data_IF_954169670069
#
_entry.id   IF_954169670069
#
_cell.length_a   1.000
_cell.length_b   1.000
_cell.length_c   1.000
_cell.angle_alpha   90.00
_cell.angle_beta   90.00
_cell.angle_gamma   90.00
#
_symmetry.space_group_name_H-M   'P 1'
#
loop_
_entity.id
_entity.type
_entity.pdbx_description
1 polymer ?
#
# COMPACT_ATOMS: atom_id res chain seq x y z
N UNK A 1 -14.42 6.62 18.19
CA UNK A 1 -15.40 7.44 16.87
C UNK A 1 -14.52 7.15 15.69
N UNK A 2 -14.89 6.88 14.27
CA UNK A 2 -13.99 6.68 13.50
C UNK A 2 -14.46 8.10 12.57
N UNK A 3 -13.07 8.69 12.66
CA UNK A 3 -12.54 10.10 12.28
C UNK A 3 -11.95 9.46 10.94
N UNK A 4 -11.95 10.89 9.76
CA UNK A 4 -10.74 10.55 8.81
C UNK A 4 -9.29 10.76 8.66
N UNK A 5 -9.16 10.77 10.21
CA UNK A 5 -7.76 11.04 10.36
C UNK A 5 -6.82 10.13 11.26
N UNK A 6 -8.23 9.46 11.67
CA UNK A 6 -7.53 8.12 12.19
C UNK A 6 -7.45 7.14 11.34
N UNK A 7 -8.59 6.94 10.14
CA UNK A 7 -8.12 6.20 9.44
C UNK A 7 -7.15 6.37 8.22
N UNK A 8 -6.42 7.63 8.06
CA UNK A 8 -5.60 8.00 7.68
C UNK A 8 -4.56 7.68 8.46
N UNK A 9 -4.30 7.64 9.43
CA UNK A 9 -3.64 7.46 10.38
C UNK A 9 -3.17 5.98 10.75
N UNK A 10 -4.00 5.46 10.40
CA UNK A 10 -4.33 3.84 10.32
C UNK A 10 -3.60 3.17 9.26
N UNK A 11 -4.12 3.72 8.13
CA UNK A 11 -2.97 3.47 6.82
C UNK A 11 -1.98 3.83 6.81
N UNK A 12 -1.07 4.84 7.18
CA UNK A 12 0.26 5.03 7.73
C UNK A 12 0.73 4.10 8.30
N UNK A 13 -0.23 3.76 9.40
CA UNK A 13 0.95 2.88 10.83
C UNK A 13 1.35 1.53 10.50
N UNK A 14 0.73 0.69 8.98
CA UNK A 14 1.24 -0.94 8.81
C UNK A 14 1.93 -1.17 9.09
N UNK A 15 2.80 -0.41 8.68
CA UNK A 15 4.87 -0.89 9.10
C UNK A 15 4.96 -1.08 9.94
N UNK A 16 4.33 -0.29 11.35
CA UNK A 16 4.86 -0.64 12.80
C UNK A 16 4.05 -1.22 13.51
N UNK A 17 2.91 -1.67 13.09
CA UNK A 17 2.17 -2.12 14.01
C UNK A 17 2.07 -3.34 13.66
N UNK A 18 2.55 -4.24 13.17
CA UNK A 18 2.86 -5.92 13.45
C UNK A 18 3.99 -6.86 13.07
N UNK A 19 4.66 -7.33 13.29
CA UNK A 19 6.16 -7.94 12.49
C UNK A 19 5.65 -8.99 11.09
N UNK A 20 4.65 -10.45 12.26
CA UNK A 20 4.06 -11.23 11.48
C UNK A 20 2.78 -11.29 11.41
N UNK A 21 2.37 -11.79 9.75
CA UNK A 21 0.68 -11.88 9.68
C UNK A 21 0.58 -13.42 8.78
N UNK A 22 -0.23 -13.97 8.85
CA UNK A 22 -0.86 -15.39 8.39
C UNK A 22 -2.22 -15.03 7.87
N UNK A 23 -2.61 -14.72 6.61
CA UNK A 23 -3.78 -14.10 6.03
C UNK A 23 -4.58 -14.77 4.75
N UNK A 24 -5.36 -14.85 4.30
CA UNK A 24 -5.79 -15.14 3.28
C UNK A 24 -6.74 -14.14 2.40
N UNK A 25 -6.43 -14.37 1.21
CA UNK A 25 -6.34 -13.13 0.15
C UNK A 25 -7.52 -13.38 -0.84
N UNK A 26 -8.65 -13.44 -1.24
CA UNK A 26 -9.18 -14.04 -2.26
C UNK A 26 -9.99 -12.45 -2.82
N UNK A 27 -9.44 -13.19 -4.62
CA UNK A 27 -9.95 -11.91 -5.56
C UNK A 27 -11.45 -12.41 -5.40
N UNK A 28 -12.04 -11.46 -5.75
CA UNK A 28 -13.51 -11.29 -6.10
C UNK A 28 -14.13 -10.72 -7.21
N UNK A 29 -14.71 -11.23 -8.45
CA UNK A 29 -14.82 -10.80 -9.68
C UNK A 29 -13.80 -11.18 -10.30
N UNK A 30 -13.97 -10.45 -11.90
CA UNK A 30 -13.18 -10.56 -12.64
C UNK A 30 -12.06 -9.38 -13.09
N UNK A 31 -11.31 -9.32 -11.82
CA UNK A 31 -10.45 -8.51 -11.85
C UNK A 31 -9.41 -8.79 -12.51
N UNK A 32 -8.19 -7.41 -13.06
CA UNK A 32 -7.56 -7.40 -13.75
C UNK A 32 -6.34 -7.73 -12.97
N UNK A 33 -6.51 -9.19 -12.52
CA UNK A 33 -5.40 -9.16 -11.70
C UNK A 33 -5.19 -10.58 -11.56
N UNK A 34 -4.26 -11.64 -11.27
CA UNK A 34 -4.17 -12.83 -11.16
C UNK A 34 -5.82 -13.78 -10.33
N UNK A 35 -6.81 -14.27 -10.81
CA UNK A 35 -7.48 -14.68 -10.07
C UNK A 35 -7.25 -15.71 -8.74
N UNK A 36 -7.98 -15.50 -8.38
CA UNK A 36 -7.82 -17.09 -7.26
C UNK A 36 -7.57 -16.84 -5.62
N UNK A 37 -8.08 -17.06 -5.00
CA UNK A 37 -7.71 -17.95 -3.71
C UNK A 37 -6.23 -17.96 -2.98
N UNK A 38 -5.44 -16.81 -2.38
CA UNK A 38 -3.62 -17.58 -1.50
C UNK A 38 -3.92 -17.56 -0.12
N UNK A 39 -3.04 -18.01 0.65
CA UNK A 39 -2.51 -18.17 1.37
C UNK A 39 -1.22 -18.23 2.07
N UNK A 40 -1.24 -16.70 2.84
CA UNK A 40 0.48 -16.44 3.33
C UNK A 40 0.47 -15.82 4.35
N UNK A 41 2.12 -15.92 4.88
CA UNK A 41 2.80 -15.68 5.49
C UNK A 41 3.76 -14.38 5.55
N UNK A 42 3.41 -13.41 6.19
CA UNK A 42 4.19 -12.60 5.62
C UNK A 42 5.29 -12.00 7.30
N UNK A 43 6.42 -12.40 6.87
CA UNK A 43 7.27 -11.68 8.31
C UNK A 43 8.28 -10.42 7.30
N UNK A 44 8.36 -9.81 8.75
CA UNK A 44 9.03 -8.61 8.72
C UNK A 44 10.63 -8.82 9.30
N UNK A 45 11.62 -8.05 8.45
CA UNK A 45 11.67 -7.59 7.35
C UNK A 45 11.58 -8.59 6.31
N UNK A 46 11.03 -8.52 4.95
CA UNK A 46 11.49 -8.96 3.79
C UNK A 46 11.15 -10.06 3.87
N UNK A 47 10.56 -11.08 4.18
CA UNK A 47 10.38 -12.02 4.23
C UNK A 47 8.38 -12.91 3.66
N UNK A 48 8.30 -13.22 2.34
CA UNK A 48 6.61 -13.71 1.99
C UNK A 48 6.73 -15.05 1.83
N UNK A 49 5.45 -16.29 1.87
CA UNK A 49 5.61 -17.26 1.38
C UNK A 49 3.79 -17.15 1.47
N UNK A 50 3.61 -17.54 -0.16
CA UNK A 50 2.60 -17.33 -0.91
C UNK A 50 1.99 -19.13 -1.06
N UNK A 51 0.92 -19.40 -1.06
CA UNK A 51 0.25 -20.99 -1.40
C UNK A 51 -0.75 -20.33 -2.43
N UNK A 52 -1.03 -20.84 -3.56
CA UNK A 52 -2.17 -20.66 -4.28
C UNK A 52 -3.28 -21.40 -4.14
N UNK A 53 -4.57 -21.94 -4.41
CA UNK A 53 -5.33 -23.00 -4.19
C UNK A 53 -4.98 -24.47 -5.11
N UNK A 54 -4.16 -24.23 -5.16
CA UNK A 54 -3.49 -25.47 -6.03
C UNK A 54 -2.27 -26.00 -5.84
N UNK A 55 -1.91 -25.34 -4.29
CA UNK A 55 -0.87 -25.82 -3.38
C UNK A 55 0.44 -25.70 -3.77
N UNK A 56 0.64 -24.53 -5.18
CA UNK A 56 2.33 -24.09 -5.56
C UNK A 56 2.38 -23.06 -4.43
N UNK A 57 3.34 -23.12 -4.03
CA UNK A 57 4.39 -22.07 -3.20
C UNK A 57 5.06 -21.59 -3.98
N UNK A 58 5.01 -19.90 -3.35
CA UNK A 58 6.10 -19.00 -4.11
C UNK A 58 6.89 -18.47 -2.42
N UNK A 59 8.31 -18.62 -2.80
CA UNK A 59 8.89 -17.55 -1.17
C UNK A 59 9.86 -16.91 -2.13
N UNK A 60 9.23 -15.59 -0.99
CA UNK A 60 10.11 -14.52 -1.49
C UNK A 60 11.05 -13.90 -0.23
N UNK A 61 12.59 -14.02 0.05
CA UNK A 61 13.26 -13.34 0.86
C UNK A 61 14.06 -12.26 0.82
N UNK A 62 14.11 -11.03 0.70
CA UNK A 62 14.37 -9.87 0.83
C UNK A 62 15.02 -9.24 1.43
N UNK A 63 15.47 -9.76 2.66
CA UNK A 63 15.75 -9.76 3.74
C UNK A 63 17.16 -8.95 3.80
N UNK A 64 17.86 -9.48 3.36
CA UNK A 64 19.23 -9.29 2.91
C UNK A 64 19.70 -8.52 2.36
N UNK A 65 18.97 -8.92 0.47
CA UNK A 65 18.84 -7.93 -0.86
C UNK A 65 19.09 -6.69 -0.88
N UNK A 66 18.13 -6.42 0.05
CA UNK A 66 17.37 -4.87 0.29
C UNK A 66 18.23 -3.82 0.68
N UNK A 67 18.84 -4.46 1.61
CA UNK A 67 19.88 -3.58 2.52
C UNK A 67 21.19 -3.25 1.44
N UNK A 68 21.97 -4.58 0.50
CA UNK A 68 23.06 -4.35 -0.45
C UNK A 68 22.99 -4.01 -1.15
N UNK A 69 22.13 -4.57 -2.10
CA UNK A 69 21.87 -4.83 -3.85
C UNK A 69 21.04 -3.90 -4.53
N UNK A 70 20.51 -2.66 -3.76
CA UNK A 70 20.30 -1.50 -4.62
C UNK A 70 21.15 -0.61 -4.57
N UNK A 71 21.04 -0.21 -5.95
CA UNK A 71 22.10 0.75 -6.82
C UNK A 71 21.40 2.51 -6.46
N UNK A 72 22.84 3.37 -6.30
CA UNK A 72 22.07 4.66 -6.31
C UNK A 72 23.01 5.31 -8.05
N UNK A 73 22.14 6.15 -8.36
CA UNK A 73 22.23 7.05 -9.40
C UNK A 73 22.41 8.17 -9.48
N UNK A 74 23.54 8.94 -8.93
CA UNK A 74 23.48 10.64 -8.77
C UNK A 74 23.79 10.97 -10.13
N UNK A 75 22.94 11.98 -10.45
CA UNK A 75 22.80 13.02 -11.94
C UNK A 75 22.77 14.16 -12.00
N UNK A 76 23.97 15.14 -12.18
CA UNK A 76 23.83 16.50 -11.89
C UNK A 76 23.25 17.62 -13.57
N UNK A 77 22.26 18.04 -13.07
CA UNK A 77 21.55 19.00 -14.20
C UNK A 77 21.72 19.84 -15.18
N UNK A 78 23.24 20.19 -14.75
CA UNK A 78 24.11 21.11 -15.86
C UNK A 78 25.73 20.38 -16.08
N UNK A 79 25.71 18.95 -15.93
CA UNK A 79 26.66 18.09 -16.37
C UNK A 79 27.98 18.19 -15.91
N UNK A 80 27.82 18.81 -14.23
CA UNK A 80 29.40 19.27 -13.33
C UNK A 80 29.40 17.70 -12.81
N UNK A 81 30.51 17.34 -12.67
CA UNK A 81 31.02 15.92 -11.66
C UNK A 81 30.76 16.11 -10.67
N UNK A 82 29.93 14.91 -9.92
CA UNK A 82 29.36 14.78 -9.05
C UNK A 82 30.36 15.19 -7.85
N UNK A 83 30.19 16.07 -6.77
CA UNK A 83 31.48 16.34 -5.55
C UNK A 83 31.65 15.08 -4.56
N UNK A 84 32.40 14.34 -5.11
CA UNK A 84 33.26 13.27 -4.32
C UNK A 84 32.79 12.09 -4.59
N UNK A 85 32.82 11.13 -3.88
CA UNK A 85 32.77 9.72 -3.71
C UNK A 85 31.06 9.21 -3.39
N UNK A 86 30.09 8.84 -4.38
CA UNK A 86 28.72 8.68 -3.67
C UNK A 86 28.89 7.69 -2.61
N UNK A 87 28.67 7.92 -1.49
CA UNK A 87 28.71 6.98 -0.40
C UNK A 87 27.52 6.32 -0.54
N UNK A 88 27.67 5.02 -0.47
CA UNK A 88 26.12 3.92 -0.55
C UNK A 88 25.71 4.16 0.75
N UNK A 89 24.19 4.68 0.34
CA UNK A 89 23.29 4.86 1.36
C UNK A 89 22.58 3.46 2.41
N UNK A 90 22.76 3.32 3.54
CA UNK A 90 22.76 2.08 4.77
C UNK A 90 20.98 1.96 4.00
N UNK A 91 20.32 1.11 4.12
CA UNK A 91 18.63 0.89 3.71
C UNK A 91 18.30 0.34 4.98
N UNK A 92 17.28 1.21 5.47
CA UNK A 92 16.68 0.52 6.48
C UNK A 92 14.97 0.36 6.67
N UNK A 93 14.43 -0.77 7.05
CA UNK A 93 13.38 -1.42 7.33
C UNK A 93 12.62 -0.49 8.18
N UNK A 94 11.50 -0.13 8.22
CA UNK A 94 10.31 0.56 9.81
C UNK A 94 10.87 0.12 11.11
N UNK A 95 10.89 -1.14 11.58
CA UNK A 95 11.15 -1.14 12.57
C UNK A 95 12.38 -1.59 12.98
N UNK A 96 13.80 -1.57 11.78
CA UNK A 96 14.95 -1.55 12.46
C UNK A 96 15.18 -0.58 13.40
N UNK A 97 16.02 -0.77 14.46
CA UNK A 97 16.66 0.17 15.67
C UNK A 97 17.10 1.73 15.21
N UNK A 98 17.63 1.60 13.92
CA UNK A 98 18.39 2.63 13.58
C UNK A 98 17.21 3.64 12.41
N UNK A 99 16.90 2.89 12.33
CA UNK A 99 15.54 3.76 11.38
C UNK A 99 14.81 4.67 11.71
N UNK A 100 14.81 6.05 11.24
CA UNK A 100 14.38 7.28 11.50
C UNK A 100 12.85 7.26 11.54
N UNK A 101 12.10 7.44 13.44
CA UNK A 101 11.29 7.00 13.85
C UNK A 101 10.04 7.94 13.32
N UNK A 102 8.59 7.47 12.74
CA UNK A 102 8.25 8.10 12.49
C UNK A 102 7.41 9.36 13.81
N UNK A 103 6.52 9.99 12.91
CA UNK A 103 5.98 10.96 13.64
C UNK A 103 4.51 10.44 14.21
N UNK A 104 4.60 10.63 15.66
CA UNK A 104 2.97 9.79 16.21
C UNK A 104 2.48 10.88 17.05
N UNK A 105 0.99 10.59 16.89
CA UNK A 105 -0.04 10.99 17.40
C UNK A 105 -0.40 10.64 18.70
N UNK A 106 -0.91 11.18 19.78
CA UNK A 106 -1.32 11.04 21.02
C UNK A 106 -1.66 9.56 21.38
N UNK A 107 -2.46 8.68 20.07
CA UNK A 107 -3.58 7.49 20.33
C UNK A 107 -1.90 7.01 19.64
N UNK A 108 -0.83 7.04 19.45
CA UNK A 108 0.07 6.14 18.89
C UNK A 108 0.47 5.60 17.66
N UNK A 109 -0.92 6.11 16.89
CA UNK A 109 -0.85 6.25 15.70
C UNK A 109 0.27 6.82 14.66
N UNK A 110 0.78 6.84 13.54
CA UNK A 110 1.39 7.71 12.67
C UNK A 110 0.99 8.91 11.89
N UNK A 111 1.54 9.64 12.66
CA UNK A 111 0.54 11.26 11.69
C UNK A 111 1.53 11.31 10.70
N UNK A 112 2.60 11.02 10.29
CA UNK A 112 3.40 11.24 9.33
C UNK A 112 4.67 10.42 8.96
N UNK A 113 5.19 9.79 8.00
CA UNK A 113 6.06 8.77 7.31
C UNK A 113 7.60 9.61 7.31
N UNK A 114 8.60 8.60 8.07
CA UNK A 114 10.22 9.23 7.18
C UNK A 114 10.10 9.33 5.57
N UNK A 115 10.03 10.15 5.56
CA UNK A 115 10.54 10.62 4.10
C UNK A 115 11.84 10.48 3.54
N UNK A 116 12.60 9.54 3.80
CA UNK A 116 14.09 9.30 3.79
C UNK A 116 13.87 8.34 2.57
N UNK A 117 14.73 8.50 1.45
CA UNK A 117 14.83 7.47 0.58
C UNK A 117 15.43 6.15 1.35
N UNK A 118 16.23 6.71 1.75
CA UNK A 118 16.43 4.96 2.63
C UNK A 118 15.77 4.10 3.63
N UNK A 119 14.69 4.22 4.08
CA UNK A 119 13.53 3.87 4.61
C UNK A 119 12.86 3.06 3.45
N UNK A 120 13.00 1.51 3.43
CA UNK A 120 12.45 0.82 2.78
C UNK A 120 11.10 0.13 2.99
N UNK A 121 9.87 0.57 2.56
CA UNK A 121 8.82 0.29 3.24
C UNK A 121 7.64 -0.97 2.29
N UNK A 122 7.87 -1.17 1.44
CA UNK A 122 7.57 -2.38 0.53
C UNK A 122 8.01 -3.60 1.32
N UNK A 123 6.84 -4.79 1.55
CA UNK A 123 7.00 -5.99 1.69
C UNK A 123 7.23 -6.60 -0.03
N UNK A 124 8.15 -8.04 0.53
CA UNK A 124 8.18 -8.20 -0.79
C UNK A 124 6.75 -9.15 -1.86
N UNK A 125 7.15 -8.39 -2.82
CA UNK A 125 5.85 -8.71 -3.91
C UNK A 125 5.35 -9.82 -3.73
N UNK A 126 4.45 -10.02 -4.03
CA UNK A 126 3.70 -11.45 -5.04
C UNK A 126 2.95 -10.60 -5.76
N UNK A 127 3.26 -11.58 -7.21
CA UNK A 127 2.84 -11.03 -8.42
C UNK A 127 3.05 -9.53 -8.69
N UNK A 128 2.20 -8.50 -8.26
CA UNK A 128 2.00 -6.99 -8.28
C UNK A 128 2.15 -5.82 -7.11
N UNK A 129 1.95 -5.14 -7.36
CA UNK A 129 2.23 -3.81 -6.24
C UNK A 129 0.58 -4.12 -5.73
N UNK A 130 -0.44 -4.36 -6.36
CA UNK A 130 -1.52 -4.90 -5.42
C UNK A 130 -1.59 -5.71 -3.89
N UNK A 131 -0.51 -6.77 -4.39
CA UNK A 131 -0.23 -7.01 -2.95
C UNK A 131 0.34 -6.39 -2.05
N UNK A 132 1.14 -5.34 -1.96
CA UNK A 132 1.98 -4.44 -1.36
C UNK A 132 1.39 -3.14 -1.26
N UNK A 133 0.44 -2.23 -1.98
CA UNK A 133 -0.65 -1.45 -1.26
C UNK A 133 -1.53 -2.36 -0.58
N UNK A 134 -2.23 -3.65 -0.66
CA UNK A 134 -2.86 -4.01 0.36
C UNK A 134 -2.55 -3.89 1.38
N UNK A 135 -0.90 -4.68 1.71
CA UNK A 135 -0.14 -4.25 3.29
C UNK A 135 0.05 -3.58 3.73
N UNK A 136 0.27 -2.57 3.09
CA UNK A 136 0.45 -0.63 3.92
C UNK A 136 -0.03 -0.27 2.37
N UNK A 137 -1.25 0.09 3.09
CA UNK A 137 -2.56 1.00 2.42
C UNK A 137 -2.01 2.97 2.89
N UNK A 138 -0.80 2.85 2.40
CA UNK A 138 -0.61 4.45 3.03
C UNK A 138 -0.89 5.68 1.46
N UNK A 139 -1.17 4.91 0.32
CA UNK A 139 -2.52 5.58 -0.90
C UNK A 139 -3.72 5.91 -0.49
N UNK A 140 -4.16 5.54 0.87
CA UNK A 140 -5.49 5.88 1.18
C UNK A 140 -5.83 7.23 2.16
N UNK A 141 -4.04 6.84 2.72
CA UNK A 141 -3.95 8.16 3.78
C UNK A 141 -3.42 9.56 2.63
N UNK A 142 -2.08 9.50 2.07
CA UNK A 142 -1.54 10.71 1.57
C UNK A 142 -1.40 10.87 -0.32
N UNK A 143 -1.80 11.97 -0.21
CA UNK A 143 -1.86 12.18 -2.10
C UNK A 143 -0.61 13.22 -2.01
N UNK A 144 -0.26 13.24 -3.18
CA UNK A 144 0.77 14.08 -3.34
C UNK A 144 0.34 15.35 -4.34
N UNK A 145 1.35 16.51 -3.83
CA UNK A 145 1.23 17.74 -4.57
C UNK A 145 1.43 17.62 -5.98
N UNK A 146 1.05 18.52 -6.76
CA UNK A 146 1.54 18.47 -8.50
C UNK A 146 3.03 18.42 -8.67
N UNK A 147 3.86 19.33 -8.15
CA UNK A 147 5.45 18.74 -7.57
C UNK A 147 5.62 18.62 -6.38
N UNK A 148 5.62 17.46 -6.12
CA UNK A 148 6.64 16.69 -5.01
C UNK A 148 6.08 15.41 -4.53
N UNK A 149 6.78 14.35 -3.69
CA UNK A 149 5.96 13.02 -3.17
C UNK A 149 4.69 13.32 -2.26
N UNK A 150 4.59 12.22 -1.90
CA UNK A 150 3.13 12.29 -1.44
C UNK A 150 3.57 12.53 0.16
N UNK A 151 2.40 13.63 0.65
CA UNK A 151 2.75 14.13 2.23
C UNK A 151 1.10 14.02 2.61
N UNK A 152 1.29 14.32 4.22
CA UNK A 152 0.45 13.73 4.88
C UNK A 152 -0.78 15.25 5.23
N UNK A 153 -0.19 16.43 4.07
CA UNK A 153 -1.29 17.25 4.25
C UNK A 153 -2.22 17.84 3.15
N UNK A 154 -1.62 16.76 2.48
CA UNK A 154 -2.43 16.59 0.70
C UNK A 154 -3.44 15.37 1.07
N UNK A 155 -4.78 15.58 0.99
CA UNK A 155 -5.61 14.25 0.48
C UNK A 155 -5.03 13.69 -0.16
N UNK A 156 -4.89 12.13 -0.05
CA UNK A 156 -5.38 11.17 -1.20
C UNK A 156 -6.59 11.16 -1.80
N UNK A 157 -7.66 10.96 -0.76
CA UNK A 157 -8.95 10.84 -1.32
C UNK A 157 -9.74 11.13 -0.64
N UNK A 158 -10.85 11.53 -1.38
CA UNK A 158 -12.41 12.19 -0.79
C UNK A 158 -12.97 11.22 -0.19
N UNK A 159 -13.34 11.18 1.27
CA UNK A 159 -13.80 10.59 2.12
C UNK A 159 -15.45 10.54 2.37
N UNK A 160 -16.09 9.58 1.46
CA UNK A 160 -17.48 10.35 1.40
C UNK A 160 -18.57 9.64 2.59
N UNK A 161 -17.93 8.22 3.03
CA UNK A 161 -18.31 7.52 4.12
C UNK A 161 -17.44 6.82 5.05
N UNK A 162 -17.54 6.95 6.65
CA UNK A 162 -16.83 6.13 7.93
C UNK A 162 -17.39 5.72 8.65
N UNK A 163 -17.33 4.66 8.79
CA UNK A 163 -18.35 3.93 9.89
C UNK A 163 -16.83 2.65 10.51
N UNK A 164 -17.01 2.50 12.10
CA UNK A 164 -16.47 1.42 12.40
C UNK A 164 -16.80 -0.03 12.07
N UNK A 165 -16.61 -1.01 12.18
CA UNK A 165 -17.05 -2.53 10.91
C UNK A 165 -16.97 -3.25 12.06
N UNK A 166 -16.67 -4.84 11.76
CA UNK A 166 -16.16 -5.65 11.80
C UNK A 166 -16.21 -6.91 10.58
N UNK A 167 -14.76 -7.78 10.39
CA UNK A 167 -14.88 -8.49 9.14
C UNK A 167 -13.85 -9.64 10.11
N UNK A 168 -14.80 -10.91 9.29
CA UNK A 168 -13.97 -11.88 9.69
C UNK A 168 -13.69 -11.72 11.37
N UNK A 169 -14.53 -11.29 12.50
CA UNK A 169 -14.26 -11.06 13.74
C UNK A 169 -13.32 -10.62 14.32
N UNK A 170 -12.72 -9.49 13.27
CA UNK A 170 -11.74 -8.16 13.81
C UNK A 170 -12.38 -6.92 13.55
N UNK A 171 -11.81 -6.15 14.06
CA UNK A 171 -12.97 -4.78 14.60
C UNK A 171 -11.79 -4.27 13.14
N UNK A 172 -12.56 -3.01 11.87
CA UNK A 172 -12.32 -2.89 11.06
C UNK A 172 -12.56 -1.25 10.97
N UNK A 173 -11.97 -0.52 10.14
CA UNK A 173 -12.47 0.83 9.83
C UNK A 173 -13.06 0.88 8.36
N UNK A 174 -14.14 0.92 8.28
CA UNK A 174 -14.99 0.81 6.95
C UNK A 174 -14.86 2.30 6.19
N UNK A 175 -14.87 2.41 4.91
CA UNK A 175 -14.95 3.70 4.26
C UNK A 175 -15.32 3.49 3.05
N UNK A 176 -16.32 4.66 2.75
CA UNK A 176 -16.35 4.62 1.06
C UNK A 176 -15.85 5.84 0.53
N UNK A 177 -15.13 5.48 -0.18
CA UNK A 177 -14.16 6.60 -1.01
C UNK A 177 -13.69 7.04 -2.41
N UNK A 178 -13.36 8.25 -2.52
CA UNK A 178 -13.35 8.46 -3.79
C UNK A 178 -11.37 9.18 -4.14
N UNK A 179 -10.97 8.48 -4.98
CA UNK A 179 -9.45 9.42 -5.60
C UNK A 179 -9.49 10.37 -5.36
N UNK A 180 -8.99 11.23 -4.82
CA UNK A 180 -8.37 13.03 -5.44
C UNK A 180 -7.41 12.91 -6.90
N UNK A 181 -7.44 14.02 -7.26
CA UNK A 181 -6.64 14.45 -8.28
C UNK A 181 -5.28 14.33 -7.58
N UNK A 182 -5.27 14.51 -6.56
CA UNK A 182 -3.71 14.11 -5.99
C UNK A 182 -3.74 12.85 -5.53
N UNK A 183 -4.62 11.59 -5.84
CA UNK A 183 -4.36 10.22 -4.92
C UNK A 183 -2.93 9.76 -5.87
N UNK A 184 -1.97 9.30 -5.28
CA UNK A 184 -0.60 8.77 -5.77
C UNK A 184 -0.43 7.33 -5.19
N UNK A 185 -1.17 6.37 -7.03
CA UNK A 185 -0.34 5.16 -6.07
C UNK A 185 0.90 4.53 -6.08
N UNK A 186 0.76 3.70 -5.36
CA UNK A 186 2.45 3.02 -5.54
C UNK A 186 2.54 2.98 -6.39
N UNK A 187 2.02 1.83 -7.62
CA UNK A 187 1.97 1.72 -8.81
C UNK A 187 0.81 1.63 -9.40
N UNK A 188 1.17 2.64 -10.91
CA UNK A 188 0.04 3.49 -11.34
C UNK A 188 -0.55 1.78 -12.58
N UNK A 189 -0.07 1.14 -12.63
CA UNK A 189 -0.85 -0.06 -13.68
C UNK A 189 -1.53 -1.33 -12.31
N UNK A 190 -1.27 -1.01 -11.25
CA UNK A 190 -1.80 -2.38 -10.45
C UNK A 190 -1.89 -1.52 -8.89
N UNK A 191 -2.73 -0.28 -8.94
CA UNK A 191 -3.29 0.42 -7.85
C UNK A 191 -4.12 -0.12 -6.59
N UNK A 192 -4.21 0.02 -5.67
CA UNK A 192 -4.88 -0.04 -5.11
C UNK A 192 -6.41 -0.06 -5.57
N UNK A 193 -6.66 1.21 -6.09
CA UNK A 193 -8.07 2.37 -6.54
C UNK A 193 -7.77 2.49 -7.99
N UNK A 194 -7.89 1.32 -8.35
CA UNK A 194 -8.22 1.09 -10.15
C UNK A 194 -8.87 1.89 -10.93
N UNK A 195 -9.25 3.38 -10.51
CA UNK A 195 -9.86 4.53 -11.02
C UNK A 195 -9.88 5.58 -12.30
N UNK A 196 -10.54 6.00 -12.43
CA UNK A 196 -10.14 7.31 -13.80
C UNK A 196 -8.97 7.79 -13.49
N UNK A 197 -8.71 8.32 -12.23
CA UNK A 197 -7.05 9.04 -11.69
C UNK A 197 -5.85 8.05 -12.30
N UNK A 198 -6.33 6.90 -11.95
CA UNK A 198 -5.59 6.22 -12.07
C UNK A 198 -4.75 6.06 -13.35
N UNK A 199 -6.13 5.85 -14.49
CA UNK A 199 -6.02 5.49 -15.55
C UNK A 199 -5.56 6.81 -16.67
N UNK A 200 -5.99 8.04 -16.19
CA UNK A 200 -5.06 9.28 -16.20
C UNK A 200 -3.37 9.36 -16.47
N UNK A 201 -2.68 8.63 -14.94
CA UNK A 201 -1.55 9.06 -14.50
C UNK A 201 -0.90 7.77 -15.81
N UNK A 202 -0.94 6.61 -15.94
CA UNK A 202 -1.00 6.15 -16.67
C UNK A 202 -0.73 5.79 -17.91
N UNK A 203 -1.73 6.78 -18.54
CA UNK A 203 -1.61 7.43 -19.83
C UNK A 203 -0.73 7.86 -20.17
N UNK A 204 -0.23 9.05 -19.04
CA UNK A 204 0.41 10.11 -19.01
C UNK A 204 2.06 9.74 -19.13
N UNK A 205 2.25 8.76 -18.02
CA UNK A 205 3.54 7.53 -18.22
C UNK A 205 3.31 6.93 -19.73
N UNK A 206 2.77 6.84 -20.13
CA UNK A 206 2.97 6.11 -21.65
C UNK A 206 2.59 4.29 -21.71
N UNK A 207 1.58 4.43 -20.41
CA UNK A 207 1.78 2.85 -19.88
C UNK A 207 0.31 2.82 -20.89
N UNK A 208 -0.54 0.73 -20.83
CA UNK A 208 -1.44 0.65 -21.55
C UNK A 208 -2.30 0.51 -20.56
N UNK A 209 -3.42 1.48 -20.81
CA UNK A 209 -4.87 1.34 -20.29
C UNK A 209 -5.97 0.59 -20.87
N UNK A 210 -5.98 -0.36 -20.81
CA UNK A 210 -7.56 -0.96 -21.64
C UNK A 210 -8.81 -0.48 -22.14
N UNK A 211 -9.44 -0.25 -22.57
CA UNK A 211 -10.31 0.69 -23.01
C UNK A 211 -11.80 0.14 -21.95
N UNK A 212 -12.06 0.93 -21.14
CA UNK A 212 -13.56 0.91 -20.16
C UNK A 212 -14.33 1.94 -20.99
N UNK A 213 -15.54 1.51 -20.98
CA UNK A 213 -17.19 2.12 -20.69
C UNK A 213 -17.01 3.07 -19.21
N UNK A 214 -16.99 2.66 -18.81
CA UNK A 214 -17.06 3.48 -17.06
C UNK A 214 -15.47 2.84 -16.27
N UNK A 215 -15.51 4.22 -15.35
CA UNK A 215 -14.60 3.60 -14.49
C UNK A 215 -15.54 3.75 -12.83
N UNK A 216 -15.27 3.41 -12.07
CA UNK A 216 -15.82 3.36 -10.40
C UNK A 216 -15.77 4.88 -10.29
N UNK A 217 -17.33 5.23 -9.56
CA UNK A 217 -16.94 6.09 -9.28
C UNK A 217 -17.22 6.73 -7.55
N UNK A 218 -16.58 5.56 -6.73
CA UNK A 218 -16.35 5.13 -5.67
C UNK A 218 -15.65 3.75 -5.19
N UNK A 219 -14.84 3.66 -3.97
CA UNK A 219 -14.77 2.50 -3.78
C UNK A 219 -14.86 2.32 -2.34
N UNK A 220 -15.23 0.70 -1.83
CA UNK A 220 -15.59 0.40 -0.51
C UNK A 220 -14.13 -0.16 -0.16
N UNK A 221 -13.53 0.24 0.88
CA UNK A 221 -12.46 -0.05 1.78
C UNK A 221 -12.14 -0.45 3.35
N UNK A 222 -12.22 -1.15 3.27
CA UNK A 222 -11.74 -1.49 5.17
C UNK A 222 -10.34 -1.66 5.33
N UNK A 223 -9.85 -1.58 6.19
CA UNK A 223 -8.64 -1.27 7.57
C UNK A 223 -8.72 -2.21 8.37
N UNK A 224 -8.04 -2.94 8.53
CA UNK A 224 -8.19 -3.71 10.08
C UNK A 224 -7.50 -3.06 11.16
N UNK A 225 -8.08 -2.93 11.93
CA UNK A 225 -7.33 -1.90 13.20
C UNK A 225 -6.24 -2.05 13.95
N UNK A 226 -6.53 -3.47 14.00
CA UNK A 226 -4.35 -3.81 14.79
C UNK A 226 -3.71 -3.91 13.94
N UNK A 227 -3.78 -4.34 12.71
CA UNK A 227 -3.05 -4.14 11.38
C UNK A 227 -2.58 -2.96 10.79
N UNK A 228 -3.29 -1.90 10.33
CA UNK A 228 -3.68 -1.31 9.38
C UNK A 228 -3.53 -1.95 7.92
N UNK A 229 -3.68 -3.16 8.04
CA UNK A 229 -3.64 -4.00 6.57
C UNK A 229 -5.27 -3.27 5.74
N UNK A 230 -5.29 -2.91 4.47
CA UNK A 230 -6.26 -3.29 3.54
C UNK A 230 -7.06 -4.38 3.35
N UNK A 231 -8.02 -5.33 4.41
CA UNK A 231 -8.58 -5.93 4.24
C UNK A 231 -10.04 -6.57 3.50
N UNK A 232 -10.51 -5.08 2.99
CA UNK A 232 -11.32 -5.33 1.52
C UNK A 232 -10.82 -4.14 0.53
N UNK A 233 -11.38 -4.32 -0.78
CA UNK A 233 -11.37 -3.26 -1.35
C UNK A 233 -12.51 -3.69 -2.41
N UNK A 234 -13.93 -2.57 -2.89
CA UNK A 234 -14.88 -3.06 -3.73
C UNK A 234 -14.66 -1.98 -4.66
N UNK A 235 -14.92 -2.13 -5.69
CA UNK A 235 -15.34 -0.65 -7.04
C UNK A 235 -16.96 -0.76 -6.46
N UNK A 236 -17.30 0.39 -6.90
CA UNK A 236 -18.50 1.10 -6.53
C UNK A 236 -18.89 1.69 -7.68
N UNK A 237 -19.91 1.06 -8.69
CA UNK A 237 -20.26 1.46 -9.99
C UNK A 237 -19.34 1.29 -11.31
N UNK A 238 -19.26 1.54 -12.29
CA UNK A 238 -18.39 0.91 -13.38
C UNK A 238 -18.62 -0.22 -14.34
N UNK A 239 -17.70 -0.41 -14.96
CA UNK A 239 -18.19 -2.08 -15.65
C UNK A 239 -17.74 -3.01 -14.86
N UNK A 240 -16.66 -2.93 -13.86
CA UNK A 240 -16.19 -3.94 -13.21
C UNK A 240 -17.07 -3.68 -11.30
N UNK A 241 -18.06 -3.24 -11.32
CA UNK A 241 -18.88 -3.23 -10.14
C UNK A 241 -18.84 -4.49 -9.22
N UNK A 242 -18.65 -4.21 -8.17
CA UNK A 242 -18.59 -5.15 -7.09
C UNK A 242 -17.14 -5.67 -7.27
N UNK A 243 -16.17 -5.94 -8.28
CA UNK A 243 -14.86 -6.58 -7.92
C UNK A 243 -14.17 -5.74 -7.35
N UNK A 244 -12.75 -6.74 -7.00
CA UNK A 244 -11.93 -6.36 -5.62
C UNK A 244 -11.37 -6.99 -5.09
N UNK A 245 -10.86 -6.96 -3.59
CA UNK A 245 -10.58 -8.59 -2.96
C UNK A 245 -11.30 -7.94 -1.56
N UNK A 246 -11.09 -9.95 -0.37
CA UNK A 246 -11.29 -9.33 1.00
C UNK A 246 -10.47 -10.41 1.11
N UNK A 247 -9.55 -9.89 2.65
CA UNK A 247 -8.43 -10.65 3.10
C UNK A 247 -9.05 -10.94 4.25
N UNK A 248 -8.95 -11.76 4.92
CA UNK A 248 -9.17 -12.81 6.05
C UNK A 248 -7.61 -12.96 6.93
N UNK A 249 -7.36 -12.30 7.90
CA UNK A 249 -6.14 -12.68 9.08
C UNK A 249 -6.56 -13.40 9.92
N UNK A 250 -5.41 -14.59 10.11
CA UNK A 250 -5.77 -15.32 11.01
C UNK A 250 -4.87 -15.46 11.79
N UNK A 251 -3.86 -15.29 11.87
CA UNK A 251 -2.71 -14.63 12.85
C UNK A 251 -1.91 -13.29 12.80
N UNK A 252 -1.51 -12.68 13.58
CA UNK A 252 -0.81 -11.56 13.78
C UNK A 252 0.30 -11.42 15.00
N UNK A 253 1.15 -11.20 14.71
CA UNK A 253 2.37 -10.95 15.54
C UNK A 253 2.57 -9.42 15.81
N UNK A 254 2.31 -8.70 16.49
CA UNK A 254 1.95 -7.59 16.94
C UNK A 254 3.53 -7.12 16.89
N UNK A 255 4.37 -5.74 16.40
CA UNK A 255 4.99 -5.07 16.60
C UNK A 255 5.63 -4.82 18.11
#
# INVERSE_FOLDING_TARGET
MADVERFRALARSSPWLWTSVRLTRRMVGDARIPTGTVRAWVDRPGRTRVEDENGRVSVYDESSRERTDRGVFAATSDGSPLPGEVMKPRYHFPQDPEAPSPRRRPDGLVAARPTDFSVIYDDPMHVNYLWVAMLDPVELADGAPPEGPPSPEVPALDVLALTGGTRAGRPTVDATVRPASSYSPRCTCCALLDGEVVAGLLRQEGGFVPPRQAYADAFEVALDTETGICVRMRELGGDHGGTGFDVVIETVTPA
#
